data_IF_395868649644
#
_entry.id   IF_395868649644
#
_cell.length_a   1.000
_cell.length_b   1.000
_cell.length_c   1.000
_cell.angle_alpha   90.00
_cell.angle_beta   90.00
_cell.angle_gamma   90.00
#
_symmetry.space_group_name_H-M   'P 1'
#
loop_
_entity.id
_entity.type
_entity.pdbx_description
1 polymer ?
#
# COMPACT_ATOMS: atom_id res chain seq x y z
N UNK A 1 -31.60 -1.80 -3.48
CA UNK A 1 -32.85 -0.94 -3.45
C UNK A 1 -32.83 0.15 -2.51
N UNK A 2 -32.74 1.29 -3.15
CA UNK A 2 -32.63 2.63 -1.58
C UNK A 2 -33.64 3.43 -1.74
N UNK A 3 -34.42 2.47 -0.99
CA UNK A 3 -35.68 2.92 -0.26
C UNK A 3 -35.60 3.86 0.80
N UNK A 4 -35.46 5.06 1.11
CA UNK A 4 -35.57 6.01 1.98
C UNK A 4 -36.20 5.73 2.72
N UNK A 5 -35.36 5.54 4.08
CA UNK A 5 -35.97 4.66 5.56
C UNK A 5 -37.18 5.24 5.73
N UNK A 6 -37.81 6.82 5.70
CA UNK A 6 -38.75 7.62 5.71
C UNK A 6 -39.93 8.00 4.81
N UNK A 7 -39.51 6.76 3.72
CA UNK A 7 -40.40 6.63 2.09
C UNK A 7 -41.92 6.16 3.55
N UNK A 8 -42.53 6.78 2.69
CA UNK A 8 -44.17 6.44 3.40
C UNK A 8 -44.62 5.66 2.74
N UNK A 9 -44.44 5.59 1.35
CA UNK A 9 -44.38 4.29 0.40
C UNK A 9 -43.29 3.87 -0.21
N UNK A 10 -43.22 2.62 -0.51
CA UNK A 10 -42.14 1.75 -1.49
C UNK A 10 -42.80 1.42 -2.64
N UNK A 11 -41.72 1.00 -3.53
CA UNK A 11 -42.03 0.95 -5.16
C UNK A 11 -42.95 -0.28 -4.47
N UNK A 12 -43.29 -1.42 -4.14
CA UNK A 12 -44.15 -2.57 -3.71
C UNK A 12 -45.81 -1.58 -3.05
N UNK A 13 -46.09 -0.93 -2.27
CA UNK A 13 -46.96 0.19 -2.41
C UNK A 13 -47.36 0.80 -2.96
N UNK A 14 -46.57 1.16 -3.67
CA UNK A 14 -47.21 1.90 -5.11
C UNK A 14 -47.66 0.97 -6.01
N UNK A 15 -47.28 0.04 -6.42
CA UNK A 15 -48.18 -1.06 -7.12
C UNK A 15 -49.44 -1.81 -6.45
N UNK A 16 -49.47 -2.06 -5.25
CA UNK A 16 -50.33 -2.15 -4.83
C UNK A 16 -51.19 -1.02 -4.53
N UNK A 17 -51.35 -0.04 -4.57
CA UNK A 17 -52.42 1.51 -4.63
C UNK A 17 -52.89 1.25 -6.50
N UNK A 18 -52.32 1.62 -6.98
CA UNK A 18 -52.31 1.37 -8.27
C UNK A 18 -53.65 -0.15 -8.84
N UNK A 19 -52.62 -1.35 -8.46
CA UNK A 19 -53.93 -2.22 -8.54
C UNK A 19 -55.14 -2.34 -7.73
N UNK A 20 -54.94 -1.52 -6.54
CA UNK A 20 -56.60 -1.93 -6.07
C UNK A 20 -57.13 -0.81 -6.84
N UNK A 21 -56.97 0.42 -6.76
CA UNK A 21 -57.74 1.49 -7.78
C UNK A 21 -58.02 0.65 -9.01
N UNK A 22 -57.29 -0.04 -9.45
CA UNK A 22 -57.64 -0.94 -11.33
C UNK A 22 -58.89 -1.92 -11.03
N UNK A 23 -58.36 -2.31 -9.66
CA UNK A 23 -59.50 -3.52 -9.32
C UNK A 23 -60.95 -2.55 -9.08
N UNK A 24 -60.73 -1.15 -9.45
CA UNK A 24 -62.49 -0.88 -8.90
C UNK A 24 -62.36 -0.33 -7.44
N UNK A 25 -61.52 -0.64 -6.25
CA UNK A 25 -61.38 0.48 -5.22
C UNK A 25 -61.49 1.70 -5.01
N UNK A 26 -62.69 2.31 -4.75
CA UNK A 26 -62.22 3.70 -4.29
C UNK A 26 -61.02 4.78 -4.12
N UNK A 27 -60.79 5.93 -4.82
CA UNK A 27 -59.36 6.02 -4.91
C UNK A 27 -58.97 6.38 -3.14
N UNK A 28 -60.04 7.45 -2.90
CA UNK A 28 -60.55 7.46 -1.23
C UNK A 28 -59.72 6.87 -0.34
N UNK A 29 -60.30 5.44 -0.86
CA UNK A 29 -59.85 4.05 0.30
C UNK A 29 -59.00 3.52 -0.41
N UNK A 30 -58.83 3.22 -0.82
CA UNK A 30 -57.52 2.75 -1.34
C UNK A 30 -56.01 3.77 -0.56
N UNK A 31 -56.02 5.07 -0.88
CA UNK A 31 -55.45 5.87 -0.50
C UNK A 31 -55.11 6.78 1.01
N UNK A 32 -56.01 5.92 1.89
CA UNK A 32 -56.57 5.72 3.26
C UNK A 32 -55.65 4.59 4.17
N UNK A 33 -55.70 3.58 3.32
CA UNK A 33 -55.36 2.22 3.47
C UNK A 33 -53.85 2.85 3.78
N UNK A 34 -53.19 3.12 2.97
CA UNK A 34 -51.74 2.94 2.36
C UNK A 34 -51.56 4.55 3.39
N UNK A 35 -52.43 5.33 4.14
CA UNK A 35 -51.78 6.40 4.62
C UNK A 35 -51.34 7.44 4.02
N UNK A 36 -51.90 7.59 2.78
CA UNK A 36 -51.72 8.90 1.80
C UNK A 36 -52.31 9.43 1.54
N UNK A 37 -52.35 10.75 0.94
CA UNK A 37 -53.36 11.87 0.22
C UNK A 37 -53.62 11.00 -1.05
N UNK A 38 -55.11 11.46 -1.32
CA UNK A 38 -55.72 10.85 -2.52
C UNK A 38 -54.51 12.04 -3.89
N UNK A 39 -54.45 13.03 -3.76
CA UNK A 39 -53.45 13.89 -4.91
C UNK A 39 -52.21 12.85 -4.90
N UNK A 40 -51.71 12.13 -4.03
CA UNK A 40 -50.63 11.30 -3.83
C UNK A 40 -51.21 9.53 -4.83
N UNK A 41 -52.43 9.37 -4.63
CA UNK A 41 -52.83 8.33 -5.21
C UNK A 41 -52.94 8.44 -7.27
N UNK A 42 -53.27 9.58 -7.28
CA UNK A 42 -53.42 10.40 -8.53
C UNK A 42 -52.28 10.67 -9.35
N UNK A 43 -51.12 10.78 -8.69
CA UNK A 43 -50.17 11.17 -8.87
C UNK A 43 -49.14 9.71 -9.62
N UNK A 44 -49.26 8.93 -8.27
CA UNK A 44 -48.70 7.48 -9.11
C UNK A 44 -49.70 6.51 -9.97
N UNK A 45 -51.13 7.13 -9.93
CA UNK A 45 -52.17 6.38 -11.26
C UNK A 45 -52.07 6.86 -12.18
N UNK A 46 -51.15 8.19 -12.77
CA UNK A 46 -51.25 8.99 -13.43
C UNK A 46 -49.81 8.61 -14.09
N UNK A 47 -48.84 8.65 -13.05
CA UNK A 47 -47.32 8.37 -13.79
C UNK A 47 -47.50 6.22 -13.81
N UNK A 48 -48.20 5.83 -13.85
CA UNK A 48 -48.60 4.63 -14.20
C UNK A 48 -49.11 4.23 -15.21
N UNK A 49 -50.06 5.02 -15.71
CA UNK A 49 -50.68 5.08 -17.24
C UNK A 49 -49.85 5.96 -17.94
N UNK A 50 -49.14 6.37 -17.91
CA UNK A 50 -47.61 6.94 -18.34
C UNK A 50 -46.82 6.17 -18.82
N UNK A 51 -46.24 5.37 -18.15
CA UNK A 51 -44.99 4.86 -17.80
C UNK A 51 -44.70 3.32 -17.86
N UNK A 52 -46.32 2.06 -17.33
CA UNK A 52 -46.33 1.42 -16.64
C UNK A 52 -45.85 1.34 -15.10
N UNK A 53 -45.26 0.16 -15.14
CA UNK A 53 -44.56 -0.19 -13.77
C UNK A 53 -43.49 0.70 -13.33
N UNK A 54 -42.20 1.10 -14.24
CA UNK A 54 -41.38 2.04 -14.28
C UNK A 54 -41.87 3.24 -13.79
N UNK A 55 -43.14 3.84 -13.92
CA UNK A 55 -43.58 5.34 -13.39
C UNK A 55 -43.91 5.05 -11.75
N UNK A 56 -43.94 3.72 -11.27
CA UNK A 56 -43.79 3.63 -10.47
C UNK A 56 -42.49 3.67 -9.16
N UNK A 57 -41.16 3.55 -9.84
CA UNK A 57 -39.87 3.86 -9.37
C UNK A 57 -39.56 4.86 -9.12
N UNK A 58 -38.37 5.52 -7.98
CA UNK A 58 -38.39 6.74 -8.08
C UNK A 58 -37.80 7.28 -9.02
N UNK A 59 -37.65 8.63 -9.28
CA UNK A 59 -36.82 9.35 -9.74
C UNK A 59 -35.62 10.34 -9.67
N UNK A 60 -34.48 10.75 -9.98
CA UNK A 60 -33.58 11.45 -9.06
C UNK A 60 -34.19 12.62 -8.85
N UNK A 61 -33.68 13.46 -7.99
CA UNK A 61 -34.22 14.75 -7.40
C UNK A 61 -33.37 15.84 -8.49
N UNK A 62 -32.16 15.27 -8.47
CA UNK A 62 -31.85 16.19 -10.05
C UNK A 62 -32.82 16.49 -11.23
N UNK A 63 -32.59 17.85 -11.23
CA UNK A 63 -32.92 18.52 -12.63
C UNK A 63 -32.68 17.89 -13.60
N UNK A 64 -33.39 18.36 -14.33
CA UNK A 64 -33.05 17.08 -15.67
C UNK A 64 -32.18 18.29 -16.49
N UNK A 65 -32.44 19.73 -16.59
CA UNK A 65 -31.58 20.58 -17.14
C UNK A 65 -31.18 21.75 -15.89
N UNK A 66 -29.75 21.90 -15.92
CA UNK A 66 -28.76 22.95 -15.01
C UNK A 66 -28.20 23.94 -16.05
N UNK A 67 -29.21 25.29 -15.68
CA UNK A 67 -28.94 26.38 -16.32
C UNK A 67 -27.35 26.93 -16.29
N UNK A 68 -26.80 26.50 -14.88
CA UNK A 68 -25.65 26.45 -14.26
C UNK A 68 -24.67 25.58 -14.83
N UNK A 69 -24.67 24.53 -15.63
CA UNK A 69 -24.09 23.07 -15.86
C UNK A 69 -22.96 24.08 -17.04
N UNK A 70 -21.66 23.48 -16.69
CA UNK A 70 -20.35 23.66 -17.45
C UNK A 70 -20.36 22.77 -18.79
N UNK A 71 -20.62 24.11 -20.17
CA UNK A 71 -20.65 23.86 -21.23
C UNK A 71 -19.84 22.52 -21.65
N UNK A 72 -20.29 21.87 -22.72
CA UNK A 72 -19.61 20.45 -23.02
C UNK A 72 -18.38 20.37 -23.48
N UNK A 73 -18.08 21.89 -24.53
CA UNK A 73 -17.03 22.13 -24.88
C UNK A 73 -15.93 22.57 -24.21
N UNK A 74 -16.34 23.06 -23.12
CA UNK A 74 -15.62 23.64 -21.89
C UNK A 74 -14.66 22.24 -21.39
N UNK A 75 -15.76 21.36 -20.90
CA UNK A 75 -15.25 20.43 -20.33
C UNK A 75 -14.53 19.44 -21.04
N UNK A 76 -14.82 18.94 -22.48
CA UNK A 76 -13.67 18.74 -23.65
C UNK A 76 -12.33 19.70 -23.55
N UNK A 77 -12.66 21.12 -23.39
CA UNK A 77 -10.87 21.44 -23.23
C UNK A 77 -9.89 21.26 -21.95
N UNK A 78 -10.98 21.35 -21.06
CA UNK A 78 -10.24 21.08 -19.64
C UNK A 78 -9.96 19.58 -19.68
N UNK A 79 -10.04 18.45 -20.15
CA UNK A 79 -9.57 17.20 -20.47
C UNK A 79 -8.77 17.12 -21.94
N UNK A 80 -8.69 17.83 -22.50
CA UNK A 80 -7.61 17.90 -23.78
C UNK A 80 -6.01 18.81 -22.83
N UNK A 81 -6.37 19.57 -22.53
CA UNK A 81 -5.31 20.53 -21.69
C UNK A 81 -4.84 19.25 -20.53
N UNK A 82 -5.74 18.81 -19.80
CA UNK A 82 -5.07 17.85 -18.98
C UNK A 82 -4.25 17.01 -19.09
N UNK A 83 -4.56 16.55 -20.79
CA UNK A 83 -3.47 15.40 -21.28
C UNK A 83 -2.40 15.86 -21.66
N UNK A 84 -2.44 17.20 -21.81
CA UNK A 84 -0.97 17.75 -21.98
C UNK A 84 0.15 18.00 -20.65
N UNK A 85 -0.55 17.22 -19.46
CA UNK A 85 -0.09 17.43 -18.34
C UNK A 85 -0.18 18.79 -17.53
N UNK A 86 -1.27 19.67 -18.21
CA UNK A 86 -0.96 21.04 -17.78
C UNK A 86 -1.63 21.46 -15.97
N UNK A 87 -0.90 22.09 -14.97
CA UNK A 87 -1.84 22.18 -13.83
C UNK A 87 -3.25 23.14 -13.64
N UNK A 88 -3.88 22.53 -12.86
CA UNK A 88 -5.40 22.41 -12.97
C UNK A 88 -5.62 24.25 -12.84
N UNK A 89 -4.11 24.92 -12.01
CA UNK A 89 -4.47 26.49 -11.71
C UNK A 89 -4.05 27.14 -13.43
N UNK A 90 -3.42 26.52 -14.70
CA UNK A 90 -2.56 27.10 -15.73
C UNK A 90 -4.98 27.16 -16.48
N UNK A 91 -4.77 25.53 -16.18
CA UNK A 91 -6.11 25.45 -17.58
C UNK A 91 -7.40 26.39 -16.83
N UNK A 92 -7.27 26.67 -15.53
CA UNK A 92 -8.45 27.33 -15.04
C UNK A 92 -8.26 29.33 -15.54
N UNK A 93 -6.77 29.37 -15.22
CA UNK A 93 -6.75 30.60 -16.05
C UNK A 93 -6.98 30.77 -17.57
N UNK A 94 -6.61 29.60 -18.07
CA UNK A 94 -6.49 29.69 -19.91
C UNK A 94 -8.02 29.42 -20.07
N UNK A 95 -8.84 28.92 -19.26
CA UNK A 95 -10.06 28.71 -19.77
C UNK A 95 -11.18 30.10 -19.07
N UNK A 96 -10.89 30.29 -18.11
CA UNK A 96 -11.76 31.57 -17.66
C UNK A 96 -12.68 30.89 -16.53
N UNK A 97 -11.99 29.37 -15.62
CA UNK A 97 -12.85 28.61 -15.16
C UNK A 97 -12.56 28.65 -13.44
N UNK A 98 -13.75 28.58 -12.79
CA UNK A 98 -12.47 28.49 -11.14
C UNK A 98 -12.13 26.82 -11.32
N UNK A 99 -11.11 27.01 -9.95
CA UNK A 99 -9.83 25.76 -9.92
C UNK A 99 -10.75 24.54 -9.83
N UNK A 100 -12.00 24.90 -8.70
CA UNK A 100 -12.75 24.15 -8.31
C UNK A 100 -13.58 23.10 -9.51
N UNK A 101 -13.94 23.95 -10.20
CA UNK A 101 -14.39 23.26 -11.95
C UNK A 101 -13.84 22.26 -12.85
N UNK A 102 -12.51 22.79 -12.22
CA UNK A 102 -11.37 22.20 -13.39
C UNK A 102 -11.45 20.81 -12.56
N UNK A 103 -11.06 20.88 -11.24
CA UNK A 103 -11.18 19.42 -10.35
C UNK A 103 -11.81 18.67 -10.80
N UNK A 104 -13.09 19.27 -10.60
CA UNK A 104 -14.33 18.72 -10.50
C UNK A 104 -14.37 18.06 -12.11
N UNK A 105 -14.04 18.17 -12.93
CA UNK A 105 -14.16 17.75 -14.53
C UNK A 105 -12.96 17.28 -14.23
N UNK A 106 -11.78 16.96 -14.16
CA UNK A 106 -10.92 16.54 -14.21
C UNK A 106 -10.91 15.18 -13.46
N UNK A 107 -11.54 15.09 -12.07
CA UNK A 107 -12.36 14.12 -11.29
C UNK A 107 -13.35 13.70 -11.92
N UNK A 108 -13.80 13.93 -12.46
CA UNK A 108 -15.51 13.46 -13.44
C UNK A 108 -14.60 12.09 -14.43
N UNK A 109 -13.73 12.77 -15.19
CA UNK A 109 -12.99 12.03 -16.49
C UNK A 109 -11.39 11.18 -15.83
N UNK A 110 -11.46 11.13 -14.28
CA UNK A 110 -10.47 10.22 -13.70
C UNK A 110 -8.87 10.85 -13.89
N UNK A 111 -8.87 12.36 -14.40
CA UNK A 111 -7.63 13.04 -14.76
C UNK A 111 -7.28 13.93 -13.46
N UNK A 112 -7.60 13.77 -12.45
CA UNK A 112 -7.50 14.47 -11.29
C UNK A 112 -5.79 14.46 -10.89
N UNK A 113 -5.08 13.40 -10.94
CA UNK A 113 -3.88 13.25 -10.44
C UNK A 113 -3.12 12.94 -12.04
N UNK A 114 -1.92 13.67 -12.10
CA UNK A 114 -1.30 13.31 -13.60
C UNK A 114 -0.49 12.07 -13.36
N UNK A 115 -0.30 11.66 -12.16
CA UNK A 115 -0.18 9.83 -12.62
C UNK A 115 -1.16 9.16 -12.89
N UNK A 116 -2.34 9.28 -13.25
CA UNK A 116 -3.15 8.58 -13.85
C UNK A 116 -3.41 8.85 -15.21
N UNK A 117 -2.56 10.03 -16.03
CA UNK A 117 -2.71 9.84 -16.91
C UNK A 117 -1.74 8.70 -18.25
N UNK A 118 -1.27 8.14 -17.62
CA UNK A 118 -0.25 7.04 -17.84
C UNK A 118 -0.72 5.93 -17.48
N UNK A 119 -0.97 4.73 -18.18
CA UNK A 119 -1.05 3.24 -17.69
C UNK A 119 -0.03 3.32 -17.04
N UNK A 120 -0.24 2.70 -15.76
CA UNK A 120 1.25 2.55 -14.70
C UNK A 120 1.51 0.96 -15.72
N UNK A 121 3.50 0.95 -15.43
CA UNK A 121 4.61 0.64 -16.08
C UNK A 121 3.87 -0.94 -15.87
N UNK A 122 3.66 -2.24 -16.68
CA UNK A 122 3.59 -3.13 -16.41
C UNK A 122 4.75 -3.96 -15.84
N UNK A 123 4.76 -4.21 -14.47
CA UNK A 123 5.80 -4.73 -13.34
C UNK A 123 5.32 -6.32 -13.08
N UNK A 124 6.46 -7.30 -14.03
CA UNK A 124 6.60 -8.53 -13.77
C UNK A 124 6.94 -8.42 -12.59
N UNK A 125 6.07 -9.22 -11.24
CA UNK A 125 6.77 -9.39 -10.10
C UNK A 125 7.64 -11.28 -10.87
N UNK A 126 9.05 -11.20 -10.17
CA UNK A 126 9.98 -12.42 -10.28
C UNK A 126 9.77 -12.92 -8.53
N UNK A 127 9.78 -14.27 -8.77
CA UNK A 127 10.19 -15.03 -7.43
C UNK A 127 10.85 -16.09 -7.96
N UNK A 128 11.90 -16.26 -7.55
CA UNK A 128 12.81 -17.75 -7.53
C UNK A 128 11.97 -18.57 -6.95
N UNK A 129 12.08 -20.13 -7.51
CA UNK A 129 11.80 -21.20 -7.19
C UNK A 129 12.07 -21.81 -5.84
N UNK A 130 13.19 -21.63 -6.02
CA UNK A 130 13.71 -22.09 -4.75
C UNK A 130 14.37 -21.22 -3.67
N UNK A 131 14.68 -22.04 -2.44
CA UNK A 131 15.03 -21.13 -1.33
C UNK A 131 16.60 -21.48 -1.52
N UNK A 132 17.71 -19.82 -1.56
CA UNK A 132 19.11 -20.13 -1.62
C UNK A 132 19.36 -19.45 -3.34
N UNK A 133 18.39 -19.68 -4.13
CA UNK A 133 18.71 -19.30 -5.53
C UNK A 133 19.90 -17.64 -5.59
N UNK A 134 18.85 -16.96 -4.83
CA UNK A 134 19.21 -15.20 -4.81
C UNK A 134 18.93 -14.62 -3.37
N UNK A 135 19.95 -14.07 -2.87
CA UNK A 135 19.72 -13.19 -1.78
C UNK A 135 20.11 -11.88 -1.99
N UNK A 136 19.23 -11.02 -1.46
CA UNK A 136 19.37 -9.45 -1.76
C UNK A 136 19.86 -9.06 -0.80
N UNK A 137 21.10 -8.39 -0.87
CA UNK A 137 21.72 -7.46 -0.11
C UNK A 137 21.28 -5.83 0.37
N UNK A 138 21.10 -5.53 0.99
CA UNK A 138 20.90 -4.01 1.22
C UNK A 138 21.54 -3.42 3.03
N UNK A 139 21.70 -2.23 2.74
CA UNK A 139 22.10 -1.34 4.06
C UNK A 139 21.42 -0.39 4.61
N UNK A 140 21.12 -0.03 5.42
CA UNK A 140 20.17 0.97 5.98
C UNK A 140 21.01 1.10 7.57
N UNK A 141 21.26 3.01 7.02
CA UNK A 141 21.71 3.81 7.64
C UNK A 141 20.98 4.39 8.63
N UNK A 142 20.95 4.08 10.23
CA UNK A 142 20.08 4.44 11.47
C UNK A 142 20.89 5.23 12.33
N UNK A 143 20.26 6.35 12.36
CA UNK A 143 20.86 7.34 13.60
C UNK A 143 21.07 6.54 14.96
N UNK A 144 22.40 7.13 15.24
CA UNK A 144 22.43 6.47 16.91
C UNK A 144 22.11 6.71 17.89
N UNK A 145 21.65 6.59 18.36
CA UNK A 145 20.68 6.78 19.65
C UNK A 145 21.61 6.80 21.21
N UNK A 146 21.68 7.85 21.39
CA UNK A 146 22.22 8.67 22.43
C UNK A 146 21.39 8.91 23.96
N UNK A 147 20.40 9.54 23.40
CA UNK A 147 18.86 9.73 24.47
C UNK A 147 17.49 9.73 23.71
N UNK A 148 16.46 9.73 24.39
CA UNK A 148 15.01 9.26 23.60
C UNK A 148 15.06 10.63 22.94
N UNK A 149 14.30 10.58 21.83
CA UNK A 149 14.80 11.57 21.37
C UNK A 149 13.55 12.50 21.68
N UNK A 150 13.19 13.99 20.79
CA UNK A 150 12.43 14.39 20.92
C UNK A 150 11.08 14.38 20.23
N UNK A 151 10.93 13.49 19.33
CA UNK A 151 9.88 12.88 19.11
C UNK A 151 9.02 12.47 20.21
N UNK A 152 9.47 11.42 21.14
CA UNK A 152 9.25 11.17 22.00
C UNK A 152 8.59 11.96 23.31
N UNK A 153 9.40 12.41 23.66
CA UNK A 153 9.67 13.60 24.84
C UNK A 153 8.87 14.57 24.57
N UNK A 154 8.19 15.02 23.52
CA UNK A 154 7.98 16.44 23.20
C UNK A 154 8.43 17.39 23.04
N UNK A 155 9.72 17.68 23.97
CA UNK A 155 10.86 18.87 23.99
C UNK A 155 11.64 18.96 22.98
N UNK A 156 11.70 19.65 22.02
CA UNK A 156 12.56 20.29 21.13
C UNK A 156 14.06 20.98 21.72
N UNK A 157 13.88 21.60 22.90
CA UNK A 157 14.90 22.50 23.79
C UNK A 157 15.63 21.54 24.73
N UNK A 158 15.33 20.59 25.49
CA UNK A 158 16.13 19.58 26.00
C UNK A 158 17.59 19.33 25.53
N UNK A 159 18.44 19.48 26.61
CA UNK A 159 20.30 19.69 26.59
C UNK A 159 20.62 19.13 25.37
N UNK A 160 21.27 20.10 24.40
CA UNK A 160 21.96 19.62 23.59
C UNK A 160 22.99 18.89 24.17
N UNK A 161 22.66 17.36 23.97
CA UNK A 161 24.02 16.37 23.83
C UNK A 161 25.33 16.70 23.57
N UNK A 162 25.90 16.68 24.42
CA UNK A 162 27.76 17.22 23.87
C UNK A 162 28.07 15.56 23.18
N UNK A 163 27.34 14.64 23.37
CA UNK A 163 27.32 13.45 22.29
C UNK A 163 27.66 13.52 20.94
N UNK A 164 28.94 12.62 20.73
CA UNK A 164 29.09 12.70 19.04
C UNK A 164 27.92 11.98 18.39
N UNK A 165 27.14 12.41 17.34
CA UNK A 165 26.09 12.06 15.94
C UNK A 165 27.15 11.16 15.72
N UNK A 166 26.25 10.31 15.55
CA UNK A 166 27.03 8.77 14.52
C UNK A 166 25.67 7.91 13.86
N UNK A 167 26.05 6.99 12.95
CA UNK A 167 25.18 6.13 12.41
C UNK A 167 25.16 5.12 12.88
N UNK A 168 24.71 4.26 12.46
CA UNK A 168 24.53 2.73 12.73
C UNK A 168 24.29 1.99 11.83
N UNK A 169 25.00 1.57 11.04
CA UNK A 169 24.40 0.99 9.67
C UNK A 169 23.81 -1.35 9.48
N UNK A 170 22.57 -1.11 9.73
CA UNK A 170 21.71 -2.31 9.66
C UNK A 170 21.90 -2.87 8.10
N UNK A 171 22.95 -4.14 8.30
CA UNK A 171 23.08 -4.90 6.75
C UNK A 171 21.96 -5.85 6.88
N UNK A 172 21.40 -6.52 5.73
CA UNK A 172 20.28 -7.01 5.75
C UNK A 172 20.23 -8.24 4.66
N UNK A 173 20.06 -8.76 4.67
CA UNK A 173 20.35 -10.20 3.91
C UNK A 173 18.63 -10.91 3.56
N UNK A 174 18.00 -11.21 2.56
CA UNK A 174 16.97 -11.84 2.33
C UNK A 174 16.39 -12.33 1.04
N UNK A 175 16.09 -13.88 1.21
CA UNK A 175 16.02 -14.72 0.56
C UNK A 175 15.01 -14.35 -0.44
N UNK A 176 15.03 -14.34 -1.98
CA UNK A 176 14.01 -14.30 -2.81
C UNK A 176 13.09 -15.23 -3.09
N UNK A 177 13.32 -16.43 -2.62
CA UNK A 177 11.65 -17.49 -2.41
C UNK A 177 11.07 -17.27 -1.10
N UNK A 178 12.16 -17.42 -0.14
CA UNK A 178 11.54 -17.68 1.18
C UNK A 178 10.76 -16.45 1.98
N UNK A 179 11.98 -15.86 1.98
CA UNK A 179 11.71 -14.50 2.63
C UNK A 179 12.08 -14.35 3.91
N UNK A 180 12.61 -15.43 4.54
CA UNK A 180 13.47 -15.49 5.37
C UNK A 180 14.84 -14.19 5.18
N UNK A 181 15.01 -13.86 6.74
CA UNK A 181 15.64 -12.68 6.64
C UNK A 181 16.92 -12.97 7.68
N UNK A 182 18.12 -12.62 7.59
CA UNK A 182 18.79 -12.06 8.41
C UNK A 182 20.21 -10.79 8.23
N UNK A 183 19.99 -10.16 10.14
CA UNK A 183 20.39 -9.04 9.43
C UNK A 183 21.41 -9.01 11.07
N UNK A 184 22.27 -8.11 10.84
CA UNK A 184 23.11 -7.84 11.65
C UNK A 184 23.22 -5.66 12.18
N UNK A 185 23.60 -5.27 12.84
CA UNK A 185 24.10 -3.67 13.18
C UNK A 185 25.43 -4.07 12.72
N UNK A 186 26.10 -2.95 11.82
CA UNK A 186 27.71 -3.07 11.78
C UNK A 186 27.80 -1.69 11.74
N UNK A 187 29.37 -1.25 12.63
CA UNK A 187 29.76 0.43 12.52
C UNK A 187 29.85 0.81 11.08
N UNK A 188 30.20 0.41 10.08
CA UNK A 188 30.18 1.06 8.54
C UNK A 188 29.20 0.33 7.66
N UNK A 189 29.51 1.17 6.25
CA UNK A 189 29.10 0.33 5.26
C UNK A 189 30.27 0.17 4.33
N UNK A 190 31.11 0.10 5.01
CA UNK A 190 32.38 -0.30 4.13
C UNK A 190 32.35 -1.67 3.44
N UNK A 191 33.75 -2.10 2.49
CA UNK A 191 33.61 -3.62 1.97
C UNK A 191 33.77 -4.04 3.10
N UNK A 192 34.65 -3.85 4.08
CA UNK A 192 35.46 -4.65 5.18
C UNK A 192 33.75 -5.57 6.01
N UNK A 193 32.86 -4.84 6.59
CA UNK A 193 31.63 -4.95 6.76
C UNK A 193 30.84 -5.71 6.00
N UNK A 194 30.96 -5.24 4.78
CA UNK A 194 29.82 -6.14 3.83
C UNK A 194 30.58 -7.68 3.50
N UNK A 195 31.74 -7.33 3.77
CA UNK A 195 32.70 -9.10 3.21
C UNK A 195 31.56 -9.75 4.54
N UNK A 196 32.10 -9.18 5.45
CA UNK A 196 32.18 -10.04 7.07
C UNK A 196 30.55 -10.13 7.27
N UNK A 197 29.43 -9.29 6.80
CA UNK A 197 28.00 -9.61 7.09
C UNK A 197 27.94 -10.80 5.68
N UNK A 198 28.20 -10.77 4.32
CA UNK A 198 27.99 -11.86 3.24
C UNK A 198 28.60 -12.99 4.02
N UNK A 199 29.48 -13.39 4.78
CA UNK A 199 30.26 -14.86 4.77
C UNK A 199 29.24 -14.86 6.23
N UNK A 200 28.55 -14.54 6.97
CA UNK A 200 27.53 -14.42 8.30
C UNK A 200 26.02 -14.61 7.80
N UNK A 201 26.33 -13.98 6.65
CA UNK A 201 24.81 -14.35 6.23
C UNK A 201 24.59 -15.71 5.88
N UNK A 202 25.73 -16.04 4.96
CA UNK A 202 26.31 -17.44 4.10
C UNK A 202 25.57 -18.61 5.31
N UNK A 203 27.02 -18.28 6.11
CA UNK A 203 26.48 -19.50 7.18
C UNK A 203 25.47 -19.29 8.07
N UNK A 204 24.49 -18.15 8.19
CA UNK A 204 23.65 -17.86 9.02
C UNK A 204 22.21 -19.06 8.16
N UNK A 205 22.24 -18.83 7.25
CA UNK A 205 21.01 -19.78 5.39
C UNK A 205 22.00 -21.49 5.38
N UNK A 206 23.13 -21.55 5.83
CA UNK A 206 23.71 -22.90 5.87
C UNK A 206 23.19 -23.61 6.77
N UNK A 207 23.03 -22.92 8.20
CA UNK A 207 22.48 -23.39 9.56
C UNK A 207 21.40 -23.82 9.12
N UNK A 208 20.83 -23.08 8.22
CA UNK A 208 18.96 -23.55 8.12
C UNK A 208 18.78 -24.72 6.82
N UNK A 209 20.12 -24.96 6.66
CA UNK A 209 19.92 -26.11 5.48
C UNK A 209 20.16 -25.45 3.95
N UNK A 210 20.17 -24.25 4.11
CA UNK A 210 19.98 -23.44 2.60
C UNK A 210 21.27 -23.20 1.95
N UNK A 211 21.68 -23.88 1.11
CA UNK A 211 22.96 -23.53 0.14
C UNK A 211 22.49 -21.54 -0.95
N UNK A 212 22.90 -21.01 -0.23
CA UNK A 212 22.96 -19.90 -1.17
C UNK A 212 23.83 -19.68 -2.58
N UNK A 213 23.09 -19.76 -3.43
CA UNK A 213 23.77 -19.47 -5.33
C UNK A 213 24.12 -18.45 -5.50
N UNK A 214 23.62 -17.47 -5.14
CA UNK A 214 23.70 -16.06 -5.86
C UNK A 214 23.26 -14.97 -4.54
N UNK A 215 24.49 -13.43 -5.18
CA UNK A 215 23.62 -12.42 -4.10
C UNK A 215 23.48 -11.65 -5.23
N UNK A 216 22.42 -10.75 -4.92
CA UNK A 216 21.98 -9.45 -5.51
C UNK A 216 22.05 -8.34 -4.64
N UNK A 217 23.13 -7.42 -5.23
CA UNK A 217 22.90 -6.07 -4.59
C UNK A 217 22.73 -4.33 -5.47
N UNK A 218 22.51 -3.33 -4.95
CA UNK A 218 22.44 -2.52 -5.51
C UNK A 218 23.81 -1.68 -6.26
N UNK A 219 24.07 -0.61 -6.48
CA UNK A 219 25.82 -0.29 -7.00
C UNK A 219 26.30 0.60 -6.35
N UNK A 220 26.16 0.09 -4.63
CA UNK A 220 26.81 0.68 -3.59
C UNK A 220 28.38 0.32 -4.26
N UNK A 221 29.63 1.26 -3.52
CA UNK A 221 30.87 1.34 -3.56
C UNK A 221 31.20 0.11 -2.84
N UNK A 222 30.55 -0.34 -1.82
CA UNK A 222 30.93 -1.39 -0.56
C UNK A 222 30.96 -2.52 -1.47
N UNK A 223 29.75 -2.88 -2.39
CA UNK A 223 30.16 -3.76 -3.38
C UNK A 223 30.27 -4.51 -4.41
N UNK A 224 30.99 -2.90 -4.56
CA UNK A 224 31.59 -3.05 -6.30
C UNK A 224 33.34 -3.38 -6.33
N UNK A 225 33.66 -3.10 -5.18
CA UNK A 225 34.71 -3.64 -4.19
C UNK A 225 35.56 -4.98 -4.71
N UNK A 226 36.79 -5.13 -5.37
CA UNK A 226 37.43 -6.46 -5.18
C UNK A 226 37.39 -7.02 -4.15
N UNK A 227 37.47 -6.97 -3.00
CA UNK A 227 37.60 -7.90 -1.84
C UNK A 227 35.78 -8.52 -1.48
N UNK A 228 34.88 -7.58 -2.00
CA UNK A 228 33.50 -8.51 -2.16
C UNK A 228 33.34 -8.98 -3.28
N UNK A 229 33.90 -8.95 -4.71
CA UNK A 229 34.04 -9.89 -5.56
C UNK A 229 34.54 -10.75 -5.33
N UNK A 230 36.03 -11.07 -4.49
CA UNK A 230 37.16 -12.09 -3.67
C UNK A 230 36.18 -12.89 -3.06
N UNK A 231 35.27 -12.61 -2.08
CA UNK A 231 34.34 -13.09 -0.93
C UNK A 231 33.30 -13.84 -2.11
N UNK A 232 32.64 -13.00 -2.65
CA UNK A 232 31.67 -14.01 -3.53
C UNK A 232 32.30 -15.39 -4.59
N UNK A 233 33.16 -14.81 -5.03
CA UNK A 233 34.31 -16.10 -5.51
C UNK A 233 34.55 -16.71 -4.35
N UNK A 234 35.18 -16.90 -3.57
CA UNK A 234 35.49 -18.09 -2.22
C UNK A 234 34.19 -18.81 -1.92
N UNK A 235 33.07 -17.97 -1.59
CA UNK A 235 32.23 -18.96 -1.29
C UNK A 235 31.12 -19.37 -2.55
N UNK A 236 31.57 -19.49 -3.96
CA UNK A 236 31.21 -20.00 -5.16
C UNK A 236 29.91 -18.53 -5.39
N UNK A 237 29.48 -18.05 -5.13
CA UNK A 237 28.29 -16.60 -5.17
C UNK A 237 28.48 -16.34 -6.76
N UNK A 238 27.31 -16.27 -7.56
CA UNK A 238 27.05 -14.89 -8.33
C UNK A 238 26.53 -14.25 -8.01
N UNK A 239 27.27 -13.15 -7.90
CA UNK A 239 26.80 -11.67 -7.95
C UNK A 239 25.96 -11.19 -8.75
N UNK A 240 25.04 -10.73 -9.17
CA UNK A 240 23.63 -9.57 -9.56
C UNK A 240 24.33 -8.16 -8.85
N UNK A 241 23.75 -7.39 -9.87
CA UNK A 241 23.82 -5.95 -9.45
C UNK A 241 22.31 -5.65 -10.02
N UNK A 242 22.15 -4.28 -9.32
CA UNK A 242 20.39 -3.74 -10.08
C UNK A 242 21.10 -2.51 -11.02
N UNK A 243 19.95 -3.02 -12.09
CA UNK A 243 19.96 -2.26 -13.54
C UNK A 243 19.96 -0.69 -13.00
N UNK A 244 20.51 0.30 -13.58
CA UNK A 244 20.57 1.39 -13.35
C UNK A 244 19.31 2.36 -13.36
N UNK A 245 19.17 2.95 -12.63
CA UNK A 245 17.28 3.62 -13.01
C UNK A 245 16.17 2.37 -12.51
N UNK A 246 16.66 1.28 -11.99
CA UNK A 246 15.65 0.95 -11.91
C UNK A 246 15.57 -0.04 -10.27
N UNK A 247 15.34 1.33 -9.64
CA UNK A 247 15.65 0.97 -7.89
C UNK A 247 14.31 -0.20 -7.59
N UNK A 248 13.45 -0.79 -8.08
CA UNK A 248 12.58 -1.68 -7.92
C UNK A 248 12.67 -3.38 -7.83
N UNK A 249 14.21 -3.65 -8.01
CA UNK A 249 14.75 -4.80 -8.29
C UNK A 249 15.13 -5.24 -7.23
N UNK A 250 15.49 -4.52 -5.95
CA UNK A 250 15.34 -4.40 -4.43
C UNK A 250 14.50 -4.59 -3.52
N UNK A 251 13.30 -4.41 -4.39
CA UNK A 251 12.04 -4.47 -3.68
C UNK A 251 12.04 -4.83 -2.37
N UNK A 252 12.24 -6.45 -2.21
CA UNK A 252 12.63 -7.55 -1.30
C UNK A 252 12.63 -7.07 -0.13
N UNK A 253 14.35 -6.34 -0.38
CA UNK A 253 15.25 -5.99 0.73
C UNK A 253 14.80 -4.08 1.82
N UNK A 254 14.35 -3.73 0.19
CA UNK A 254 13.60 -2.57 0.66
C UNK A 254 12.43 -2.67 1.66
N UNK A 255 11.41 -3.10 1.22
CA UNK A 255 10.39 -3.76 1.87
C UNK A 255 10.60 -4.74 3.27
N UNK A 256 11.40 -5.34 3.30
CA UNK A 256 11.91 -5.56 4.78
C UNK A 256 12.65 -4.57 5.73
N UNK A 257 13.57 -3.57 5.37
CA UNK A 257 13.81 -2.85 5.75
C UNK A 257 12.55 -1.93 6.25
N UNK A 258 11.74 -1.74 5.64
CA UNK A 258 10.17 -0.73 6.17
C UNK A 258 9.66 -1.78 7.37
N UNK A 259 9.88 -2.72 7.10
CA UNK A 259 9.30 -3.21 8.17
C UNK A 259 9.76 -3.29 9.40
N UNK A 260 11.49 -3.67 9.28
CA UNK A 260 12.41 -3.37 10.19
C UNK A 260 12.56 -2.17 11.25
N UNK A 261 12.09 -0.98 10.40
CA UNK A 261 12.14 0.11 11.15
C UNK A 261 10.17 0.49 11.91
N UNK A 262 9.25 -0.33 11.29
CA UNK A 262 8.79 0.16 11.85
C UNK A 262 8.30 -0.76 13.18
N UNK A 263 8.54 -2.07 13.00
CA UNK A 263 8.50 -3.07 13.87
C UNK A 263 9.35 -3.51 14.83
N UNK A 264 10.97 -2.67 14.46
CA UNK A 264 12.20 -2.86 15.27
C UNK A 264 12.69 -1.55 15.70
N UNK A 265 12.83 -1.02 14.38
CA UNK A 265 14.30 -0.01 14.94
C UNK A 265 13.64 0.80 15.46
N UNK A 266 12.41 1.80 14.95
CA UNK A 266 11.40 2.86 15.96
C UNK A 266 10.43 2.45 16.63
N UNK A 267 9.95 1.06 16.85
CA UNK A 267 9.00 0.45 17.08
C UNK A 267 8.55 0.91 18.61
N UNK A 268 9.41 1.11 19.54
CA UNK A 268 9.52 2.01 20.79
C UNK A 268 10.94 3.39 20.86
N UNK A 269 10.68 3.83 22.35
CA UNK A 269 11.69 4.58 22.70
C UNK A 269 12.83 3.59 23.09
N UNK A 270 13.91 3.70 22.45
CA UNK A 270 14.81 3.46 23.13
C UNK A 270 15.91 4.90 23.64
N UNK A 271 16.61 4.10 24.96
CA UNK A 271 17.22 5.23 25.33
C UNK A 271 18.61 5.38 24.76
N UNK A 272 19.33 4.34 24.47
CA UNK A 272 20.70 3.68 23.84
C UNK A 272 20.74 2.86 22.56
N UNK A 273 21.52 2.91 21.94
CA UNK A 273 21.77 2.39 20.75
C UNK A 273 22.05 0.61 21.23
N UNK A 274 22.53 0.58 21.86
CA UNK A 274 22.82 -0.76 22.77
C UNK A 274 21.14 -1.73 22.96
N UNK A 275 20.56 -0.75 23.54
CA UNK A 275 19.21 -1.63 23.81
C UNK A 275 18.69 -1.97 22.16
N UNK A 276 18.48 -1.12 21.01
CA UNK A 276 17.86 -1.23 20.21
C UNK A 276 18.62 -2.89 19.32
N UNK A 277 19.95 -2.75 19.67
CA UNK A 277 21.21 -3.84 18.86
C UNK A 277 20.23 -5.00 19.77
N UNK A 278 20.62 -5.10 20.90
CA UNK A 278 20.15 -6.36 21.84
C UNK A 278 18.66 -6.76 21.60
N UNK A 279 17.64 -6.55 21.15
CA UNK A 279 16.72 -6.67 20.53
C UNK A 279 16.11 -7.15 19.13
N UNK A 280 17.15 -6.74 18.58
CA UNK A 280 17.35 -7.04 17.06
C UNK A 280 16.94 -8.76 16.75
N UNK A 281 18.17 -9.36 16.99
CA UNK A 281 18.24 -10.90 17.62
C UNK A 281 16.37 -11.74 17.48
N UNK A 282 15.93 -11.45 18.65
CA UNK A 282 14.60 -11.72 19.43
C UNK A 282 13.60 -11.23 17.85
N UNK A 283 13.51 -9.90 17.77
CA UNK A 283 12.68 -9.16 16.51
C UNK A 283 13.08 -10.32 15.37
N UNK A 284 13.83 -10.52 14.75
CA UNK A 284 14.02 -10.92 13.62
C UNK A 284 14.03 -12.63 13.53
N UNK A 285 14.32 -13.32 14.70
CA UNK A 285 13.44 -14.55 15.26
C UNK A 285 11.91 -14.82 15.08
N UNK A 286 11.24 -13.43 15.71
CA UNK A 286 9.66 -13.32 15.63
C UNK A 286 9.73 -13.36 13.85
N UNK A 287 10.12 -12.58 13.96
CA UNK A 287 9.74 -12.13 11.84
C UNK A 287 9.89 -13.22 10.86
N UNK A 288 11.14 -14.52 11.17
CA UNK A 288 11.13 -15.13 10.27
C UNK A 288 10.43 -16.65 10.54
N UNK A 289 10.16 -16.54 12.09
CA UNK A 289 9.16 -18.13 12.48
C UNK A 289 7.57 -17.58 12.70
N UNK A 290 7.49 -16.59 13.04
CA UNK A 290 6.28 -16.31 14.22
C UNK A 290 5.52 -15.01 13.12
N UNK A 291 5.91 -14.35 12.13
CA UNK A 291 5.29 -13.14 11.55
C UNK A 291 4.26 -13.49 10.37
N UNK A 292 3.05 -13.84 10.31
CA UNK A 292 2.34 -13.49 9.02
C UNK A 292 2.65 -13.05 7.80
N UNK A 293 3.36 -13.34 6.86
CA UNK A 293 3.27 -12.81 5.36
C UNK A 293 2.25 -13.04 4.21
N UNK A 294 2.04 -12.13 3.82
CA UNK A 294 0.72 -11.76 2.44
C UNK A 294 1.16 -12.47 1.25
N UNK A 295 2.51 -12.15 1.06
CA UNK A 295 3.22 -12.73 -0.07
C UNK A 295 3.64 -14.35 0.25
N UNK A 296 3.20 -14.69 1.48
CA UNK A 296 3.06 -16.65 1.73
C UNK A 296 1.93 -16.63 1.68
N UNK A 297 0.52 -16.68 1.61
CA UNK A 297 -0.33 -16.70 2.38
C UNK A 297 -0.56 -16.88 3.74
N UNK A 298 0.13 -15.99 4.45
CA UNK A 298 -0.23 -15.58 5.66
C UNK A 298 0.36 -16.77 6.38
N UNK A 299 1.65 -17.50 5.98
CA UNK A 299 2.55 -18.46 6.65
C UNK A 299 4.03 -17.19 6.41
N UNK A 300 4.45 -18.01 8.06
CA UNK A 300 5.92 -17.51 8.46
C UNK A 300 6.93 -17.80 7.00
N UNK A 301 8.30 -17.17 7.01
CA UNK A 301 9.26 -16.99 6.18
C UNK A 301 9.81 -18.31 5.98
N UNK A 302 9.91 -19.08 7.45
CA UNK A 302 10.46 -20.34 7.81
C UNK A 302 9.78 -21.12 7.78
N UNK A 303 8.70 -21.38 7.13
CA UNK A 303 7.55 -22.33 6.54
C UNK A 303 8.02 -22.81 4.77
N UNK A 304 8.17 -21.78 4.17
CA UNK A 304 8.97 -22.23 2.48
C UNK A 304 10.40 -22.90 2.91
N UNK A 305 10.85 -23.01 3.72
CA UNK A 305 11.93 -24.09 4.01
C UNK A 305 11.54 -25.45 4.32
N UNK A 306 10.35 -25.71 4.87
CA UNK A 306 9.97 -27.40 5.51
C UNK A 306 10.29 -27.40 6.98
N UNK A 307 10.72 -26.20 8.07
CA UNK A 307 10.60 -26.12 9.14
C UNK A 307 9.69 -25.26 9.74
N UNK A 308 9.19 -25.90 10.99
CA UNK A 308 7.82 -25.27 11.10
C UNK A 308 8.03 -25.28 12.86
N UNK A 309 7.05 -24.31 13.72
CA UNK A 309 7.18 -23.98 15.30
C UNK A 309 8.11 -25.25 15.97
N UNK A 310 7.69 -26.28 15.55
CA UNK A 310 7.97 -27.56 16.23
C UNK A 310 9.62 -28.34 15.98
N UNK A 311 10.35 -27.37 15.13
CA UNK A 311 11.33 -27.99 15.16
C UNK A 311 12.25 -26.94 15.67
N UNK A 312 11.54 -26.06 16.50
CA UNK A 312 12.85 -25.11 17.23
C UNK A 312 13.99 -25.33 18.44
N UNK A 313 12.95 -26.09 18.65
CA UNK A 313 13.63 -27.49 20.19
C UNK A 313 15.41 -28.10 19.16
N UNK A 314 15.45 -28.50 17.86
CA UNK A 314 16.54 -29.00 17.26
C UNK A 314 17.47 -27.73 16.56
N UNK A 315 17.01 -26.55 16.26
CA UNK A 315 17.90 -25.46 15.90
C UNK A 315 18.31 -24.34 17.35
N UNK A 316 17.96 -24.86 17.83
CA UNK A 316 18.43 -23.40 19.74
C UNK A 316 19.17 -24.69 20.74
N UNK A 317 19.59 -25.80 20.47
CA UNK A 317 21.18 -26.78 21.02
C UNK A 317 21.59 -26.69 20.87
#
# INVERSE_FOLDING_TARGET
MDVHQNAKLTVACRVLLVERILAGRPKICAAQELGVSVKTADKWLKRYRDLGTEGLKDRGSRPAVSPTATPEVLKMAVQALRRQRMTMIAIATQLGLSRATVARISKAAGMNRLSRLDPPPVYRRYEKAEPGELLHLDVKKLGRIVKVGHRITGDRHGVRSAAPKGWEYLHIAIDDASRVAYAQLLPEEDAECSVMFLRAAVAYYAGLGVRIKGVYTDNAKAYRGLDFAAACAQLGLRHHYTRPYTPRTNGKAERFIQTALREWAYARAYHHSYQRRDVLPTWLHGYNWHRPHMSLAGQPPIHRLGLSRNNLLRLHN
#
